data_IF_137621277961
#
_entry.id   IF_137621277961
#
_cell.length_a   1.000
_cell.length_b   1.000
_cell.length_c   1.000
_cell.angle_alpha   90.00
_cell.angle_beta   90.00
_cell.angle_gamma   90.00
#
_symmetry.space_group_name_H-M   'P 1'
#
loop_
_entity.id
_entity.type
_entity.pdbx_description
1 polymer ?
#
# COMPACT_ATOMS: atom_id res chain seq x y z
N UNK A 1 11.04 1.74 -22.28
CA UNK A 1 10.36 1.54 -21.28
C UNK A 1 9.19 2.25 -21.33
N UNK A 2 7.97 2.24 -19.89
CA UNK A 2 7.41 3.54 -19.92
C UNK A 2 6.77 2.89 -18.23
N UNK A 3 6.60 4.04 -17.47
CA UNK A 3 6.52 4.27 -16.17
C UNK A 3 4.68 4.00 -16.09
N UNK A 4 4.20 3.54 -15.02
CA UNK A 4 2.86 3.37 -14.73
C UNK A 4 2.72 3.05 -13.53
N UNK A 5 1.64 3.44 -13.03
CA UNK A 5 0.78 3.30 -11.00
C UNK A 5 -0.03 1.66 -12.18
N UNK A 6 -0.23 0.86 -10.60
CA UNK A 6 -0.80 -0.20 -11.07
C UNK A 6 -2.54 -0.19 -11.18
N UNK A 7 -3.04 0.55 -9.67
CA UNK A 7 -4.41 0.28 -9.54
C UNK A 7 -5.09 1.71 -9.81
N UNK A 8 -6.35 1.99 -10.64
CA UNK A 8 -6.25 2.69 -11.71
C UNK A 8 -6.20 2.58 -13.34
N UNK A 9 -4.90 2.46 -13.49
CA UNK A 9 -4.40 2.40 -15.23
C UNK A 9 -4.78 0.59 -15.73
N UNK A 10 -4.75 -0.36 -14.56
CA UNK A 10 -4.29 -1.79 -15.10
C UNK A 10 -5.34 -2.46 -14.43
N UNK A 11 -5.63 -2.52 -12.67
CA UNK A 11 -6.46 -3.45 -11.98
C UNK A 11 -7.22 -2.26 -11.16
N UNK A 12 -8.80 -2.47 -11.26
CA UNK A 12 -9.77 -1.87 -10.41
C UNK A 12 -9.47 -1.42 -8.97
N UNK A 13 -9.22 -2.94 -8.65
CA UNK A 13 -9.42 -3.26 -6.94
C UNK A 13 -8.08 -2.02 -6.27
N UNK A 14 -8.94 -1.57 -5.31
CA UNK A 14 -8.22 -0.74 -4.17
C UNK A 14 -7.38 -2.00 -3.56
N UNK A 15 -6.35 -2.33 -3.33
CA UNK A 15 -5.90 -3.28 -2.39
C UNK A 15 -5.79 -3.02 -0.77
N UNK A 16 -5.68 -1.67 -0.76
CA UNK A 16 -5.53 -1.37 0.85
C UNK A 16 -6.79 -1.19 1.51
N UNK A 17 -7.92 -1.37 0.74
CA UNK A 17 -9.45 -1.22 0.98
C UNK A 17 -9.60 -2.65 0.93
N UNK A 18 -9.06 -3.34 0.29
CA UNK A 18 -10.09 -4.81 0.15
C UNK A 18 -9.52 -5.54 1.26
N UNK A 19 -7.67 -5.40 1.71
CA UNK A 19 -7.19 -6.14 2.68
C UNK A 19 -7.96 -5.47 3.92
N UNK A 20 -8.73 -4.40 4.19
CA UNK A 20 -9.03 -3.87 5.49
C UNK A 20 -10.73 -4.38 5.41
N UNK A 21 -11.05 -4.73 4.13
CA UNK A 21 -12.13 -5.27 4.40
C UNK A 21 -12.40 -6.92 4.66
N UNK A 22 -11.18 -7.38 3.82
CA UNK A 22 -11.33 -8.63 4.33
C UNK A 22 -10.98 -9.05 5.81
N UNK A 23 -10.17 -8.34 6.45
CA UNK A 23 -9.42 -8.77 7.92
C UNK A 23 -10.58 -7.95 9.08
N UNK A 24 -10.91 -7.01 8.66
CA UNK A 24 -11.79 -6.04 9.77
C UNK A 24 -12.90 -5.86 9.42
N UNK A 25 -13.58 -6.20 7.91
CA UNK A 25 -15.14 -5.62 7.47
C UNK A 25 -15.26 -4.17 8.18
N UNK A 26 -14.34 -3.43 8.12
CA UNK A 26 -14.68 -1.97 8.29
C UNK A 26 -14.43 -0.95 7.74
N UNK A 27 -15.21 -0.62 6.77
CA UNK A 27 -15.13 0.76 5.62
C UNK A 27 -14.84 1.87 6.53
N UNK A 28 -15.08 2.25 7.95
CA UNK A 28 -15.14 3.70 8.29
C UNK A 28 -13.37 3.62 8.59
N UNK A 29 -13.25 2.54 9.59
CA UNK A 29 -11.87 2.19 9.78
C UNK A 29 -10.45 2.75 8.59
N UNK A 30 -10.92 1.81 7.91
CA UNK A 30 -10.28 2.21 6.47
C UNK A 30 -10.12 4.17 5.93
N UNK A 31 -11.45 4.32 5.82
CA UNK A 31 -11.73 5.84 5.44
C UNK A 31 -10.56 6.74 6.07
N UNK A 32 -10.85 6.59 7.29
CA UNK A 32 -10.04 7.44 8.68
C UNK A 32 -8.90 6.92 8.19
N UNK A 33 -8.33 6.12 7.61
CA UNK A 33 -6.37 6.01 7.80
C UNK A 33 -6.37 6.79 6.87
N UNK A 34 -7.05 6.83 5.35
CA UNK A 34 -6.82 7.35 4.05
C UNK A 34 -6.83 8.84 4.46
N UNK A 35 -7.94 8.73 4.94
CA UNK A 35 -8.53 10.22 5.53
C UNK A 35 -7.28 11.29 6.22
N UNK A 36 -6.10 10.66 7.10
CA UNK A 36 -4.85 10.59 7.42
C UNK A 36 -3.78 11.29 7.17
N UNK A 37 -3.68 9.91 5.98
CA UNK A 37 -2.75 9.92 4.93
C UNK A 37 -2.83 11.03 4.18
N UNK A 38 -3.98 11.65 3.38
CA UNK A 38 -4.23 12.83 2.91
C UNK A 38 -3.78 14.11 3.49
N UNK A 39 -4.05 14.17 4.69
CA UNK A 39 -4.12 15.15 5.85
C UNK A 39 -2.49 15.40 5.87
N UNK A 40 -1.85 14.35 6.10
CA UNK A 40 -0.77 14.70 6.70
C UNK A 40 0.42 14.71 5.35
N UNK A 41 -0.23 13.87 4.22
CA UNK A 41 0.80 14.37 2.90
C UNK A 41 1.13 15.91 2.56
N UNK A 42 -0.75 16.15 2.22
CA UNK A 42 -0.87 17.22 1.79
C UNK A 42 -1.48 18.79 2.45
N UNK A 43 -1.68 18.74 3.37
CA UNK A 43 -2.30 19.69 4.46
C UNK A 43 -1.16 20.19 5.09
N UNK A 44 -0.33 18.75 5.89
CA UNK A 44 0.47 19.31 6.75
C UNK A 44 1.72 19.61 6.16
N UNK A 45 1.94 18.67 4.71
CA UNK A 45 3.20 18.06 4.22
C UNK A 45 4.32 18.10 5.71
N UNK A 46 3.72 16.39 6.58
CA UNK A 46 4.38 16.44 7.34
C UNK A 46 6.16 15.99 6.67
N UNK A 47 7.37 16.64 7.31
CA UNK A 47 8.10 15.93 6.71
C UNK A 47 8.43 14.51 7.38
N UNK A 48 9.27 14.21 5.79
CA UNK A 48 9.38 12.76 5.79
C UNK A 48 8.17 11.46 6.07
N UNK A 49 7.04 12.39 5.23
CA UNK A 49 5.93 11.71 5.35
C UNK A 49 5.50 11.78 3.59
N UNK A 50 5.08 10.77 2.82
CA UNK A 50 4.66 10.93 1.41
C UNK A 50 2.93 10.06 1.22
N UNK A 51 2.83 10.57 0.41
CA UNK A 51 1.16 10.41 -0.12
C UNK A 51 1.22 8.87 -0.54
N UNK A 52 0.17 8.35 -0.07
CA UNK A 52 0.37 6.82 -0.35
C UNK A 52 0.59 5.81 0.77
N UNK A 53 0.88 6.32 2.02
CA UNK A 53 1.52 5.52 3.05
C UNK A 53 0.10 4.55 4.14
N UNK A 54 -1.16 5.14 3.57
CA UNK A 54 -2.27 4.14 4.52
C UNK A 54 -1.94 2.82 4.30
N UNK A 55 -1.50 2.05 3.46
CA UNK A 55 -0.80 0.43 3.86
C UNK A 55 0.06 0.71 4.43
N UNK A 56 1.19 1.03 4.82
CA UNK A 56 2.13 1.21 5.61
C UNK A 56 1.77 1.49 7.32
N UNK A 57 0.52 2.44 7.43
CA UNK A 57 -0.03 2.78 8.52
C UNK A 57 -0.86 1.31 9.08
N UNK A 58 -2.09 0.94 8.08
CA UNK A 58 -2.44 -0.32 8.24
C UNK A 58 -1.42 -2.37 8.58
N UNK A 59 -0.21 -1.85 8.50
CA UNK A 59 0.23 -2.87 8.68
C UNK A 59 0.33 -3.25 10.12
N UNK A 60 0.28 -2.58 11.24
CA UNK A 60 0.14 -2.96 12.30
C UNK A 60 -0.68 -3.45 12.56
N UNK A 61 -2.10 -3.34 12.10
CA UNK A 61 -3.07 -3.79 12.55
C UNK A 61 -3.29 -4.83 12.03
N UNK A 62 -2.81 -5.54 10.32
CA UNK A 62 -3.30 -6.76 9.68
C UNK A 62 -2.07 -7.84 10.41
N UNK A 63 -0.72 -7.07 11.06
CA UNK A 63 -0.10 -8.13 11.61
C UNK A 63 -0.61 -8.45 13.12
N UNK A 64 -1.12 -7.48 13.56
CA UNK A 64 -2.16 -8.01 15.49
C UNK A 64 -3.31 -9.50 14.74
N UNK A 65 -4.00 -8.63 13.81
CA UNK A 65 -4.68 -9.66 13.76
C UNK A 65 -4.22 -11.06 12.53
N UNK A 66 -2.71 -11.57 12.70
CA UNK A 66 -2.20 -12.50 12.47
C UNK A 66 -2.17 -12.70 10.70
N UNK A 67 -2.24 -11.71 10.05
CA UNK A 67 -1.98 -11.87 8.53
C UNK A 67 -0.63 -12.27 8.06
N UNK A 68 -0.62 -13.23 7.37
CA UNK A 68 0.85 -13.74 6.78
C UNK A 68 0.80 -13.13 5.54
N UNK A 69 1.95 -13.83 4.42
CA UNK A 69 2.10 -13.44 3.37
C UNK A 69 1.05 -14.14 2.63
N UNK A 70 0.94 -15.49 2.94
CA UNK A 70 0.20 -16.22 2.11
C UNK A 70 -1.60 -16.13 1.96
N UNK A 71 -1.81 -15.02 2.93
CA UNK A 71 -3.11 -14.09 2.73
C UNK A 71 -2.86 -13.24 1.95
N UNK A 72 -1.93 -12.65 2.33
CA UNK A 72 -1.83 -11.40 1.18
C UNK A 72 -1.94 -11.42 -0.58
N UNK A 73 -1.27 -12.94 -0.72
CA UNK A 73 -1.72 -13.59 -1.78
C UNK A 73 -2.86 -13.99 -2.13
N UNK A 74 -3.69 -14.30 -1.04
CA UNK A 74 -5.34 -15.06 -1.21
C UNK A 74 -5.69 -14.07 -1.50
N UNK A 75 -5.82 -12.64 -0.38
CA UNK A 75 -6.66 -11.89 -0.76
C UNK A 75 -6.67 -11.22 -2.27
N UNK A 76 -5.08 -11.25 -2.90
CA UNK A 76 -4.91 -10.50 -3.99
C UNK A 76 -5.68 -11.30 -5.79
N UNK A 77 -5.46 -12.96 -5.35
CA UNK A 77 -6.62 -13.60 -6.32
C UNK A 77 -7.85 -13.27 -5.73
N UNK A 78 -8.41 -13.49 -4.81
CA UNK A 78 -10.15 -13.30 -4.72
C UNK A 78 -10.28 -11.72 -4.91
N UNK A 79 -9.62 -10.95 -5.09
CA UNK A 79 -10.17 -9.31 -5.24
C UNK A 79 -9.86 -8.60 -6.41
N UNK A 80 -8.92 -9.54 -6.99
CA UNK A 80 -8.13 -9.20 -8.82
C UNK A 80 -9.14 -8.45 -9.37
N UNK A 81 -9.63 -7.16 -9.55
CA UNK A 81 -10.57 -7.27 -10.98
C UNK A 81 -10.17 -5.97 -11.77
N UNK A 82 -9.90 -6.40 -13.35
CA UNK A 82 -8.90 -5.70 -14.19
C UNK A 82 -9.92 -4.60 -14.66
N UNK A 83 -9.39 -3.73 -15.11
CA UNK A 83 -9.66 -2.79 -16.49
C UNK A 83 -9.95 -3.15 -17.60
N UNK A 84 -11.26 -3.31 -18.23
CA UNK A 84 -11.29 -3.13 -19.53
C UNK A 84 -9.91 -3.31 -20.29
N UNK A 85 -10.22 -4.62 -20.88
CA UNK A 85 -9.15 -5.04 -22.05
C UNK A 85 -7.63 -5.08 -21.48
N UNK A 86 -7.08 -4.95 -19.76
CA UNK A 86 -6.05 -4.75 -19.09
C UNK A 86 -4.62 -5.75 -20.21
N UNK A 87 -5.35 -7.05 -20.10
CA UNK A 87 -4.15 -8.02 -20.48
C UNK A 87 -4.20 -7.81 -22.01
N UNK A 88 -4.72 -7.70 -22.76
CA UNK A 88 -5.29 -7.00 -24.49
C UNK A 88 -4.07 -5.92 -24.12
N UNK A 89 -4.16 -5.07 -23.62
CA UNK A 89 -3.43 -3.38 -23.84
C UNK A 89 -2.13 -3.86 -23.58
N UNK A 90 -1.83 -4.16 -22.57
CA UNK A 90 -0.27 -4.81 -21.95
C UNK A 90 0.36 -6.07 -23.12
N UNK A 91 -0.45 -6.77 -23.15
CA UNK A 91 -0.03 -7.29 -24.58
C UNK A 91 0.90 -6.78 -25.86
N UNK A 92 0.20 -5.88 -25.68
CA UNK A 92 0.31 -4.54 -27.16
C UNK A 92 1.27 -4.10 -26.56
N UNK A 93 1.51 -3.60 -25.62
CA UNK A 93 2.60 -2.75 -25.29
C UNK A 93 3.74 -3.49 -25.28
N UNK A 94 3.64 -4.12 -24.61
CA UNK A 94 5.04 -5.43 -24.61
C UNK A 94 5.52 -5.91 -25.82
N UNK A 95 5.17 -6.17 -26.81
CA UNK A 95 5.41 -5.80 -28.39
C UNK A 95 7.00 -4.84 -28.37
N UNK A 96 6.89 -3.83 -27.88
CA UNK A 96 7.80 -2.58 -27.59
C UNK A 96 7.86 -1.94 -26.96
N UNK A 97 7.60 -2.60 -25.78
CA UNK A 97 8.04 -1.46 -24.70
C UNK A 97 7.49 -1.95 -23.42
N UNK A 98 8.81 -2.14 -22.65
CA UNK A 98 8.85 -2.66 -20.94
C UNK A 98 8.20 -1.92 -20.27
N UNK A 99 7.21 -2.59 -19.12
CA UNK A 99 6.42 -1.70 -18.24
C UNK A 99 7.27 -1.69 -16.91
N UNK A 100 7.48 -0.20 -16.27
CA UNK A 100 8.33 -0.28 -14.62
C UNK A 100 6.29 0.26 -13.98
N UNK A 101 6.03 -0.47 -13.37
CA UNK A 101 4.99 -0.68 -12.46
C UNK A 101 5.50 -0.40 -11.42
N UNK A 102 5.06 1.01 -10.84
CA UNK A 102 5.42 1.34 -9.52
C UNK A 102 4.19 1.87 -8.82
N UNK A 103 3.50 0.85 -7.55
CA UNK A 103 2.63 1.06 -6.82
C UNK A 103 2.57 1.48 -5.34
N UNK A 104 1.97 1.67 -4.88
CA UNK A 104 1.92 1.60 -3.21
C UNK A 104 1.59 0.71 -2.36
N UNK A 105 0.92 -0.27 -3.25
CA UNK A 105 0.21 -1.52 -2.17
C UNK A 105 1.10 -2.51 -2.59
N UNK A 106 1.40 -3.40 -1.59
CA UNK A 106 2.36 -4.38 -1.25
C UNK A 106 3.29 -5.08 -2.75
N UNK A 107 4.31 -5.05 -2.68
CA UNK A 107 5.02 -5.88 -3.66
C UNK A 107 4.69 -7.47 -3.85
N UNK A 108 4.23 -8.14 -2.98
CA UNK A 108 3.77 -9.68 -3.03
C UNK A 108 2.15 -9.36 -3.87
N UNK A 109 1.10 -8.86 -3.52
CA UNK A 109 -0.18 -8.49 -4.32
C UNK A 109 0.39 -8.10 -5.92
N UNK A 110 1.29 -6.99 -6.24
CA UNK A 110 2.11 -6.85 -7.37
C UNK A 110 2.05 -7.87 -8.50
N UNK A 111 3.13 -8.53 -7.37
CA UNK A 111 3.66 -9.47 -8.63
C UNK A 111 2.80 -10.70 -8.73
N UNK A 112 1.63 -11.03 -7.99
CA UNK A 112 0.77 -11.91 -8.00
C UNK A 112 -0.50 -11.42 -9.03
N UNK A 113 -0.90 -10.14 -8.99
CA UNK A 113 -1.54 -9.51 -9.99
C UNK A 113 -1.02 -9.42 -11.27
N UNK A 114 -0.15 -9.00 -11.12
CA UNK A 114 0.61 -8.83 -12.46
C UNK A 114 0.61 -9.90 -13.29
N UNK A 115 1.16 -10.86 -12.47
CA UNK A 115 1.13 -11.94 -13.32
C UNK A 115 -0.26 -12.60 -13.97
N UNK A 116 -1.65 -12.72 -13.65
CA UNK A 116 -2.72 -12.62 -14.17
C UNK A 116 -2.84 -12.42 -15.67
N UNK A 117 -1.94 -10.75 -15.49
CA UNK A 117 -2.00 -10.23 -17.43
C UNK A 117 -0.94 -10.04 -17.84
N UNK A 118 -0.15 -11.17 -18.08
CA UNK A 118 0.82 -11.65 -18.10
C UNK A 118 2.21 -9.94 -18.07
N UNK A 119 2.05 -9.44 -17.19
CA UNK A 119 3.08 -8.63 -17.44
C UNK A 119 4.57 -8.79 -17.51
N UNK A 120 5.40 -8.39 -18.21
CA UNK A 120 6.87 -8.74 -18.01
C UNK A 120 7.64 -7.39 -17.94
N UNK A 121 7.81 -6.89 -16.82
CA UNK A 121 8.63 -5.88 -16.92
C UNK A 121 9.32 -5.64 -15.14
N UNK A 122 9.23 -4.52 -14.62
CA UNK A 122 9.89 -4.20 -13.91
C UNK A 122 8.87 -3.91 -12.44
N UNK A 123 8.69 -4.32 -11.02
CA UNK A 123 7.68 -4.66 -10.45
C UNK A 123 7.84 -3.68 -9.11
N UNK A 124 7.75 -2.56 -8.83
CA UNK A 124 7.92 -1.68 -7.15
C UNK A 124 6.56 -1.72 -6.44
N UNK A 125 6.54 -1.99 -5.91
CA UNK A 125 5.85 -2.02 -4.35
C UNK A 125 6.16 -1.49 -2.90
N UNK A 126 5.35 -1.37 -1.86
CA UNK A 126 5.48 -1.16 -0.72
C UNK A 126 5.88 -3.04 -0.27
N UNK A 127 7.30 -2.90 0.02
CA UNK A 127 7.71 -3.81 0.74
C UNK A 127 7.83 -4.21 2.08
N UNK A 128 6.80 -5.74 2.22
CA UNK A 128 6.25 -6.31 4.13
C UNK A 128 6.90 -7.78 3.97
N UNK A 129 7.47 -8.28 4.92
CA UNK A 129 7.24 -9.46 5.61
C UNK A 129 6.63 -9.68 6.50
N UNK A 130 5.17 -9.96 6.40
CA UNK A 130 4.10 -10.28 7.58
C UNK A 130 4.95 -11.55 8.62
N UNK A 131 5.32 -12.61 7.81
CA UNK A 131 6.14 -13.54 8.37
C UNK A 131 6.99 -13.33 9.58
N UNK A 132 7.53 -12.09 9.50
CA UNK A 132 8.75 -11.84 10.57
C UNK A 132 8.13 -10.86 11.55
N UNK A 133 7.40 -10.42 11.39
CA UNK A 133 6.61 -9.57 12.37
C UNK A 133 6.26 -10.03 13.54
N UNK A 134 6.74 -9.57 14.34
CA UNK A 134 6.61 -9.80 15.81
C UNK A 134 5.31 -9.30 16.44
N UNK A 135 4.48 -8.94 16.84
CA UNK A 135 3.43 -8.62 17.31
C UNK A 135 3.32 -9.40 18.95
N UNK A 136 4.01 -8.45 20.03
CA UNK A 136 3.24 -8.55 21.26
C UNK A 136 1.98 -8.95 21.99
N UNK A 137 1.30 -10.16 22.32
CA UNK A 137 -0.18 -10.26 22.99
C UNK A 137 -0.80 -9.12 23.04
N UNK A 138 -0.12 -8.34 24.36
CA UNK A 138 -0.71 -6.92 24.64
C UNK A 138 -0.61 -5.70 23.58
N UNK A 139 -0.01 -5.60 22.81
CA UNK A 139 0.26 -4.88 22.04
C UNK A 139 -1.25 -5.23 20.78
N UNK A 140 -0.98 -6.14 20.50
CA UNK A 140 -2.41 -6.99 19.37
C UNK A 140 -3.19 -6.45 20.27
N UNK A 141 -4.35 -6.72 21.39
CA UNK A 141 -4.72 -6.83 22.10
C UNK A 141 -5.26 -5.11 22.24
N UNK A 142 -4.11 -4.24 22.26
CA UNK A 142 -4.34 -2.98 21.89
C UNK A 142 -4.92 -2.34 20.47
N UNK A 143 -4.06 -2.94 19.49
CA UNK A 143 -4.06 -2.78 18.14
C UNK A 143 -5.66 -3.42 17.54
N UNK A 144 -5.95 -4.21 18.10
CA UNK A 144 -7.21 -4.85 17.50
C UNK A 144 -8.47 -3.78 18.50
N UNK A 145 -8.77 -3.54 19.54
CA UNK A 145 -9.52 -2.86 20.62
C UNK A 145 -9.50 -1.47 20.03
N UNK A 146 -9.01 -0.97 19.30
CA UNK A 146 -8.31 0.31 19.12
C UNK A 146 -9.02 0.82 17.66
N UNK A 147 -9.52 -0.37 16.99
CA UNK A 147 -9.78 -0.19 15.54
C UNK A 147 -11.42 0.38 15.23
N UNK A 148 -12.16 0.47 16.10
CA UNK A 148 -13.81 0.77 16.02
C UNK A 148 -13.34 1.97 17.03
N UNK A 149 -12.42 2.11 18.43
CA UNK A 149 -12.25 3.77 18.10
C UNK A 149 -12.16 4.66 17.06
N UNK A 150 -11.26 4.45 16.48
CA UNK A 150 -10.37 5.17 15.02
C UNK A 150 -11.52 5.18 14.27
N UNK A 151 -12.50 4.34 14.11
CA UNK A 151 -14.00 4.30 13.36
C UNK A 151 -14.50 5.11 13.95
N UNK A 152 -14.85 5.29 14.94
CA UNK A 152 -16.25 6.31 15.48
C UNK A 152 -15.70 7.56 15.57
N UNK A 153 -14.17 7.97 15.20
CA UNK A 153 -13.66 9.23 15.59
C UNK A 153 -13.73 10.18 14.44
N UNK A 154 -13.70 11.63 13.80
CA UNK A 154 -13.44 12.28 12.93
C UNK A 154 -12.78 13.31 13.33
N UNK A 155 -12.60 14.10 11.96
CA UNK A 155 -11.54 15.29 12.17
C UNK A 155 -10.54 15.81 13.26
N UNK A 156 -10.25 16.31 13.62
CA UNK A 156 -8.95 16.62 14.53
C UNK A 156 -8.98 15.80 15.92
N UNK A 157 -9.94 15.28 16.00
CA UNK A 157 -9.98 14.26 17.71
C UNK A 157 -9.19 12.95 16.85
N UNK A 158 -9.72 12.74 15.40
CA UNK A 158 -9.70 11.42 14.79
C UNK A 158 -7.77 11.54 14.66
N UNK A 159 -7.45 12.52 13.73
CA UNK A 159 -5.88 12.71 14.30
C UNK A 159 -4.86 12.93 15.02
N UNK A 160 -5.35 13.31 16.24
CA UNK A 160 -5.05 13.44 17.38
C UNK A 160 -4.44 12.06 17.79
N UNK A 161 -5.87 10.93 18.01
CA UNK A 161 -5.38 9.89 18.09
C UNK A 161 -4.53 9.24 17.27
N UNK A 162 -5.03 9.05 16.03
CA UNK A 162 -3.67 8.35 14.66
C UNK A 162 -2.36 8.88 15.27
N UNK A 163 -1.92 10.79 15.73
CA UNK A 163 -1.06 10.57 15.67
C UNK A 163 -0.50 10.29 17.24
N UNK A 164 -0.79 10.15 17.86
CA UNK A 164 -0.83 9.27 19.26
C UNK A 164 -0.40 8.31 19.43
N UNK A 165 -0.77 7.48 18.58
CA UNK A 165 -1.26 5.65 18.18
C UNK A 165 0.18 5.30 17.56
N UNK A 166 0.45 6.50 16.27
CA UNK A 166 1.25 5.91 15.23
C UNK A 166 3.37 6.85 16.27
N UNK A 167 2.87 7.21 17.37
CA UNK A 167 3.85 8.08 17.84
C UNK A 167 4.39 6.91 19.04
N UNK A 168 3.63 5.67 19.33
CA UNK A 168 4.08 4.61 20.04
C UNK A 168 5.25 4.07 19.63
N UNK A 169 6.52 3.70 20.27
CA UNK A 169 7.61 3.01 19.94
C UNK A 169 7.19 1.79 19.44
N UNK A 170 6.58 0.43 20.21
CA UNK A 170 6.01 -0.58 19.61
C UNK A 170 5.67 -0.75 18.09
N UNK A 171 4.45 0.17 18.10
CA UNK A 171 3.86 0.57 16.74
C UNK A 171 4.27 1.17 15.59
N UNK A 172 5.15 2.21 16.05
CA UNK A 172 6.27 3.00 14.94
C UNK A 172 7.64 1.76 14.70
N UNK A 173 7.75 0.93 15.82
CA UNK A 173 8.63 -0.44 15.05
C UNK A 173 8.64 -0.79 13.73
N UNK A 174 7.18 -1.32 13.80
CA UNK A 174 6.02 -2.29 13.10
C UNK A 174 5.51 -0.88 11.69
N UNK A 175 5.60 -0.50 12.00
CA UNK A 175 5.66 1.19 10.58
C UNK A 175 6.64 1.41 10.01
N UNK A 176 7.61 0.83 10.80
CA UNK A 176 9.46 1.10 10.01
C UNK A 176 9.80 0.37 9.71
N UNK A 177 9.44 -0.67 9.89
CA UNK A 177 10.06 -2.05 9.09
C UNK A 177 9.73 -1.96 7.53
N UNK A 178 8.42 -1.54 7.66
CA UNK A 178 7.44 -1.25 6.14
C UNK A 178 8.09 -0.47 5.44
N UNK A 179 8.93 -1.27 4.10
CA UNK A 179 9.46 0.30 3.16
C UNK A 179 8.86 0.42 2.55
N UNK A 180 7.87 1.41 2.48
CA UNK A 180 6.70 2.35 1.57
C UNK A 180 6.88 2.44 0.10
N UNK A 181 6.43 2.39 -0.85
CA UNK A 181 6.17 3.32 -1.74
C UNK A 181 5.29 4.49 -2.35
N UNK A 182 5.88 5.91 -1.68
CA UNK A 182 4.69 6.88 -1.62
C UNK A 182 5.01 7.76 -3.19
N UNK A 183 4.39 8.98 -3.01
CA UNK A 183 5.15 9.74 -4.11
C UNK A 183 5.92 9.77 -4.04
N UNK A 184 6.55 10.59 -3.61
CA UNK A 184 8.48 11.19 -3.65
C UNK A 184 9.43 9.42 -3.91
N UNK A 185 8.71 8.33 -3.24
CA UNK A 185 9.49 6.93 -3.98
C UNK A 185 8.87 6.74 -5.33
N UNK A 186 7.92 7.20 -5.93
CA UNK A 186 7.43 6.57 -6.82
C UNK A 186 8.36 7.53 -7.96
N UNK A 187 8.24 9.11 -7.82
CA UNK A 187 9.67 9.95 -8.66
C UNK A 187 10.92 9.90 -8.16
N UNK A 188 11.21 8.90 -7.42
CA UNK A 188 12.97 8.79 -7.02
C UNK A 188 13.07 6.98 -8.16
N UNK A 189 12.35 6.39 -7.77
CA UNK A 189 12.52 4.91 -8.94
C UNK A 189 12.35 5.81 -10.50
N UNK A 190 11.42 6.36 -10.65
CA UNK A 190 11.44 7.03 -12.41
C UNK A 190 12.89 7.55 -12.70
N UNK A 191 13.11 8.30 -11.88
CA UNK A 191 14.31 9.54 -12.03
C UNK A 191 15.67 8.39 -12.04
N UNK A 192 15.58 7.54 -11.46
CA UNK A 192 16.61 6.03 -11.05
C UNK A 192 16.82 5.18 -12.67
N UNK A 193 15.96 5.54 -13.04
CA UNK A 193 15.43 4.19 -14.48
C UNK A 193 16.00 5.37 -15.78
N UNK A 194 15.56 6.94 -15.54
CA UNK A 194 16.16 7.68 -16.82
C UNK A 194 16.93 7.64 -16.48
N UNK A 195 18.05 7.82 -15.43
CA UNK A 195 19.50 8.29 -15.44
C UNK A 195 20.18 6.78 -15.96
N UNK A 196 19.67 5.80 -15.50
CA UNK A 196 20.87 4.46 -15.57
C UNK A 196 20.34 4.17 -16.84
N UNK A 197 19.50 4.41 -17.50
CA UNK A 197 18.39 4.02 -18.95
C UNK A 197 18.83 5.47 -20.26
N UNK A 198 19.22 6.42 -19.87
CA UNK A 198 19.64 7.47 -20.93
C UNK A 198 18.40 8.09 -21.33
N UNK A 199 17.25 8.04 -20.50
CA UNK A 199 15.79 8.11 -21.09
C UNK A 199 15.90 9.76 -20.12
N UNK A 200 15.30 10.62 -21.32
CA UNK A 200 15.07 12.06 -20.75
C UNK A 200 14.19 12.06 -19.67
N UNK A 201 14.21 12.89 -18.50
CA UNK A 201 12.81 13.03 -17.18
C UNK A 201 12.74 13.99 -17.87
N UNK A 202 10.93 13.92 -17.76
CA UNK A 202 10.25 15.14 -18.23
C UNK A 202 9.96 16.42 -16.98
#
# INVERSE_FOLDING_TARGET
MFFTDWEGPWILTDFALELCMAVFNNARFFSNLSEYDDYLAYEVRREGYEAGYTLKLLTPFLAAAGVKNRDVERIAELSAKFVPDAEKAMATLQERWTPVVISTSYTQYLRRTASMIGVRGELHGTEVDFDSIAVPEGLREELLSIIDVIASLSGEELFRKLDELFSRSEVRKIVESVKAVGAGEKAKIVRGYCESKGIDFP
#
